data_IF_490322398507
#
_entry.id   IF_490322398507
#
_cell.length_a   1.000
_cell.length_b   1.000
_cell.length_c   1.000
_cell.angle_alpha   90.00
_cell.angle_beta   90.00
_cell.angle_gamma   90.00
#
_symmetry.space_group_name_H-M   'P 1'
#
loop_
_entity.id
_entity.type
_entity.pdbx_description
1 polymer ?
#
# COMPACT_ATOMS: atom_id res chain seq x y z
N UNK A 1 59.33 -29.52 -22.37
CA UNK A 1 57.82 -29.83 -21.56
C UNK A 1 57.04 -31.00 -22.05
N UNK A 2 57.59 -31.54 -22.81
CA UNK A 2 56.76 -32.92 -23.23
C UNK A 2 56.76 -34.28 -22.28
N UNK A 3 57.91 -33.98 -21.45
CA UNK A 3 57.82 -35.11 -20.63
C UNK A 3 57.95 -34.41 -19.23
N UNK A 4 57.56 -33.47 -18.56
CA UNK A 4 57.04 -32.51 -17.29
C UNK A 4 55.44 -32.89 -17.02
N UNK A 5 55.20 -33.62 -15.96
CA UNK A 5 53.59 -33.55 -15.62
C UNK A 5 52.70 -32.42 -15.18
N UNK A 6 51.65 -32.12 -15.59
CA UNK A 6 50.41 -31.09 -15.84
C UNK A 6 50.71 -30.56 -14.42
N UNK A 7 50.69 -29.08 -14.97
CA UNK A 7 51.13 -28.26 -13.82
C UNK A 7 52.40 -27.66 -13.96
N UNK A 8 53.33 -27.92 -14.65
CA UNK A 8 54.91 -27.86 -14.47
C UNK A 8 55.21 -27.19 -15.77
N UNK A 9 56.68 -27.18 -15.71
CA UNK A 9 57.42 -26.37 -16.92
C UNK A 9 58.98 -26.99 -16.59
N UNK A 10 59.12 -26.97 -17.78
CA UNK A 10 60.92 -27.34 -17.66
C UNK A 10 61.67 -26.19 -17.91
N UNK A 11 62.66 -25.83 -16.61
CA UNK A 11 63.74 -25.08 -17.06
C UNK A 11 64.82 -25.23 -16.54
N UNK A 12 66.08 -25.36 -17.68
CA UNK A 12 66.68 -25.85 -17.59
C UNK A 12 67.43 -27.33 -16.82
N UNK A 13 66.50 -28.23 -17.75
CA UNK A 13 66.48 -29.65 -17.49
C UNK A 13 66.13 -30.20 -16.36
N UNK A 14 64.84 -29.32 -14.99
CA UNK A 14 64.34 -29.81 -14.48
C UNK A 14 62.75 -29.10 -14.32
N UNK A 15 62.04 -30.43 -13.88
CA UNK A 15 60.74 -29.52 -13.60
C UNK A 15 60.37 -28.80 -12.98
N UNK A 16 59.47 -27.21 -13.16
CA UNK A 16 59.54 -26.79 -11.57
C UNK A 16 58.42 -26.02 -11.90
N UNK A 17 57.06 -25.91 -10.73
CA UNK A 17 55.74 -25.61 -10.82
C UNK A 17 55.69 -24.31 -11.40
N UNK A 18 54.44 -24.40 -12.28
CA UNK A 18 54.27 -22.87 -13.04
C UNK A 18 53.57 -21.92 -12.32
N UNK A 19 54.18 -20.87 -12.15
CA UNK A 19 53.36 -19.95 -10.57
C UNK A 19 51.81 -19.56 -11.19
N UNK A 20 51.14 -19.38 -9.67
CA UNK A 20 50.25 -18.92 -9.83
C UNK A 20 49.92 -17.46 -10.61
N UNK A 21 49.14 -17.45 -11.77
CA UNK A 21 49.32 -16.37 -12.26
C UNK A 21 47.50 -15.70 -12.30
N UNK A 22 47.42 -14.24 -12.87
CA UNK A 22 45.95 -14.13 -12.89
C UNK A 22 45.50 -14.17 -14.61
N UNK A 23 44.28 -13.94 -14.53
CA UNK A 23 43.96 -13.97 -15.86
C UNK A 23 42.78 -12.40 -15.90
N UNK A 24 42.42 -12.24 -15.42
CA UNK A 24 41.94 -10.79 -15.32
C UNK A 24 42.23 -10.02 -14.19
N UNK A 25 41.85 -8.60 -14.06
CA UNK A 25 42.68 -7.27 -13.21
C UNK A 25 41.91 -8.00 -12.01
N UNK A 26 40.41 -8.54 -11.75
CA UNK A 26 39.75 -8.71 -10.70
C UNK A 26 40.38 -10.18 -9.69
N UNK A 27 41.53 -10.77 -10.64
CA UNK A 27 42.21 -11.64 -9.59
C UNK A 27 43.76 -10.72 -9.43
N UNK A 28 43.46 -10.06 -9.26
CA UNK A 28 44.79 -8.95 -9.11
C UNK A 28 44.34 -7.71 -7.29
N UNK A 29 45.32 -7.58 -6.86
CA UNK A 29 44.90 -6.45 -5.12
C UNK A 29 44.87 -5.22 -5.81
N UNK A 30 44.13 -4.75 -5.32
CA UNK A 30 43.62 -2.88 -5.51
C UNK A 30 44.48 -1.90 -6.24
N UNK A 31 44.43 -1.44 -7.00
CA UNK A 31 45.18 -0.85 -7.53
C UNK A 31 46.17 -1.21 -8.88
N UNK A 32 46.34 -2.76 -8.50
CA UNK A 32 47.27 -2.98 -10.10
C UNK A 32 46.40 -3.90 -10.93
N UNK A 33 46.85 -4.06 -12.40
CA UNK A 33 46.08 -4.54 -13.41
C UNK A 33 46.99 -6.11 -13.94
N UNK A 34 46.12 -6.94 -14.43
CA UNK A 34 47.19 -8.24 -15.03
C UNK A 34 47.39 -7.88 -16.51
N UNK A 35 49.21 -8.18 -16.46
CA UNK A 35 49.49 -7.93 -17.64
C UNK A 35 50.44 -9.05 -17.22
N UNK A 36 50.05 -10.10 -18.46
CA UNK A 36 50.98 -11.05 -19.14
C UNK A 36 50.95 -11.91 -18.15
N UNK A 37 49.87 -12.42 -17.22
CA UNK A 37 49.71 -13.39 -16.11
C UNK A 37 50.06 -12.90 -15.14
N UNK A 38 50.39 -11.64 -14.47
CA UNK A 38 50.81 -11.10 -13.49
C UNK A 38 50.49 -10.09 -13.09
N UNK A 39 50.47 -9.66 -11.94
CA UNK A 39 49.67 -8.42 -11.22
C UNK A 39 50.50 -7.11 -11.40
N UNK A 40 50.56 -5.68 -11.84
CA UNK A 40 51.86 -4.78 -11.94
C UNK A 40 51.16 -3.28 -11.60
N UNK A 41 51.36 -2.79 -11.07
CA UNK A 41 50.40 -1.38 -10.44
C UNK A 41 50.53 -0.55 -11.43
N UNK A 42 49.42 -0.02 -11.97
CA UNK A 42 48.92 1.28 -12.97
C UNK A 42 49.60 2.91 -12.58
N UNK A 43 50.15 3.20 -14.08
CA UNK A 43 50.60 4.61 -14.13
C UNK A 43 50.59 5.25 -15.21
N UNK A 44 50.20 6.90 -15.27
CA UNK A 44 49.91 6.60 -16.64
C UNK A 44 50.64 8.27 -16.81
N UNK A 45 51.47 9.19 -18.00
CA UNK A 45 51.26 10.35 -18.97
C UNK A 45 52.08 10.10 -20.07
N UNK A 46 51.84 11.09 -21.03
CA UNK A 46 51.15 11.76 -21.73
C UNK A 46 51.41 12.25 -23.28
N UNK A 47 50.39 12.98 -24.33
CA UNK A 47 50.53 13.11 -25.27
C UNK A 47 49.33 14.58 -25.89
N UNK A 48 49.41 15.46 -26.90
CA UNK A 48 48.46 16.54 -26.78
C UNK A 48 48.57 18.05 -26.17
N UNK A 49 49.57 18.48 -26.17
CA UNK A 49 50.03 19.47 -25.69
C UNK A 49 49.21 20.77 -27.00
N UNK A 50 49.19 22.16 -27.10
CA UNK A 50 48.79 23.43 -27.61
C UNK A 50 50.54 23.87 -28.44
N UNK A 51 50.56 24.24 -29.17
CA UNK A 51 51.99 24.58 -29.76
C UNK A 51 51.51 25.61 -30.58
N UNK A 52 53.02 26.98 -30.64
CA UNK A 52 52.78 27.93 -31.79
C UNK A 52 53.85 27.43 -32.80
N UNK A 53 55.15 26.92 -32.18
CA UNK A 53 56.22 25.97 -33.11
C UNK A 53 56.82 25.20 -32.95
N UNK A 54 57.90 24.67 -33.46
CA UNK A 54 57.87 23.09 -33.31
C UNK A 54 58.97 23.20 -32.01
N UNK A 55 59.46 24.05 -31.45
CA UNK A 55 60.12 24.05 -29.93
C UNK A 55 59.10 24.22 -28.75
N UNK A 56 58.00 24.10 -28.75
CA UNK A 56 57.11 24.19 -27.77
C UNK A 56 56.78 22.76 -27.67
N UNK A 57 57.17 21.92 -28.19
CA UNK A 57 57.01 20.40 -28.23
C UNK A 57 58.06 19.44 -27.63
N UNK A 58 57.71 18.44 -26.94
CA UNK A 58 58.93 17.38 -26.01
C UNK A 58 59.75 16.95 -27.48
N UNK A 59 60.18 17.01 -26.93
CA UNK A 59 61.56 16.12 -28.12
C UNK A 59 61.06 14.84 -28.82
N UNK A 60 61.00 14.74 -30.44
CA UNK A 60 60.40 13.93 -30.79
C UNK A 60 59.51 13.83 -31.32
N UNK A 61 58.05 15.14 -30.94
CA UNK A 61 56.76 16.04 -31.32
C UNK A 61 57.50 16.57 -32.52
N UNK A 62 55.97 17.19 -33.16
CA UNK A 62 55.90 18.43 -34.40
C UNK A 62 54.71 18.91 -33.86
N UNK A 63 54.68 20.37 -34.01
CA UNK A 63 53.62 21.20 -34.13
C UNK A 63 53.08 21.32 -35.27
N UNK A 64 51.71 20.78 -35.32
CA UNK A 64 50.98 20.73 -36.67
C UNK A 64 49.55 21.04 -36.33
N UNK A 65 48.81 21.05 -37.54
CA UNK A 65 47.05 21.50 -37.37
C UNK A 65 46.88 20.26 -38.13
N UNK A 66 46.48 19.28 -37.12
CA UNK A 66 45.64 18.44 -37.48
C UNK A 66 44.23 17.64 -37.54
N UNK A 67 43.39 19.12 -38.05
CA UNK A 67 42.02 18.85 -38.05
C UNK A 67 41.49 19.41 -39.27
N UNK A 68 42.29 20.14 -39.72
CA UNK A 68 42.15 21.61 -40.56
C UNK A 68 41.66 22.81 -40.22
N UNK A 69 41.47 22.70 -38.81
CA UNK A 69 40.70 24.22 -38.06
C UNK A 69 41.48 25.38 -38.05
N UNK A 70 42.74 25.10 -38.22
CA UNK A 70 44.12 26.21 -37.52
C UNK A 70 44.63 26.33 -36.52
N UNK A 71 44.17 25.12 -35.37
CA UNK A 71 44.62 25.04 -33.99
C UNK A 71 45.66 23.93 -34.23
N UNK A 72 46.84 24.07 -33.83
CA UNK A 72 48.15 23.32 -33.83
C UNK A 72 48.60 23.12 -32.49
N UNK A 73 49.15 21.91 -32.25
CA UNK A 73 49.26 20.65 -31.76
C UNK A 73 50.32 19.86 -31.86
N UNK A 74 50.94 19.73 -30.39
CA UNK A 74 52.13 18.81 -30.61
C UNK A 74 51.66 17.27 -30.69
N UNK A 75 52.23 16.99 -32.26
CA UNK A 75 51.76 15.41 -32.38
C UNK A 75 53.45 14.47 -32.76
N UNK A 76 52.88 13.00 -32.56
CA UNK A 76 53.89 12.63 -33.39
C UNK A 76 53.80 11.58 -34.07
N UNK A 77 54.76 11.52 -35.00
CA UNK A 77 54.43 10.69 -36.49
C UNK A 77 54.68 9.09 -36.07
N UNK A 78 53.90 8.11 -36.23
CA UNK A 78 54.15 6.99 -36.59
C UNK A 78 54.69 6.17 -38.13
N UNK A 79 55.25 5.05 -38.20
CA UNK A 79 55.65 4.82 -39.24
C UNK A 79 55.26 3.14 -38.91
N UNK A 80 56.40 2.27 -39.64
CA UNK A 80 56.17 1.00 -39.42
C UNK A 80 56.79 0.42 -37.80
N UNK A 81 57.80 1.52 -37.10
CA UNK A 81 58.06 1.31 -35.98
C UNK A 81 56.64 1.76 -35.22
N UNK A 82 55.55 1.97 -35.17
CA UNK A 82 54.31 2.33 -34.39
C UNK A 82 54.56 3.44 -33.18
N UNK A 83 53.69 3.33 -32.37
CA UNK A 83 53.29 4.46 -31.46
C UNK A 83 53.67 4.06 -29.85
N UNK A 84 54.29 5.08 -29.40
CA UNK A 84 54.63 4.86 -28.03
C UNK A 84 53.29 4.04 -27.07
N UNK A 85 53.66 3.67 -25.62
CA UNK A 85 52.29 3.15 -25.18
C UNK A 85 51.01 3.80 -25.00
N UNK A 86 50.10 3.25 -25.50
CA UNK A 86 49.23 3.57 -25.08
C UNK A 86 48.15 4.81 -25.84
N UNK A 87 48.83 4.54 -27.09
CA UNK A 87 48.36 5.80 -28.69
C UNK A 87 48.46 4.27 -29.75
N UNK A 88 47.12 5.06 -30.75
CA UNK A 88 47.45 4.16 -31.55
C UNK A 88 47.57 4.78 -32.75
N UNK A 89 48.13 4.49 -33.71
CA UNK A 89 49.01 4.98 -35.23
C UNK A 89 47.57 5.04 -36.35
N UNK A 90 47.21 6.43 -35.99
CA UNK A 90 45.62 6.59 -37.11
C UNK A 90 46.98 7.13 -38.63
N UNK A 91 46.82 6.47 -39.73
CA UNK A 91 47.09 6.35 -41.08
C UNK A 91 46.59 7.56 -41.86
N UNK A 92 47.21 8.35 -42.53
CA UNK A 92 46.47 9.38 -43.05
C UNK A 92 47.16 9.92 -44.50
N UNK A 93 48.53 8.91 -44.75
CA UNK A 93 48.25 8.57 -46.30
C UNK A 93 49.97 7.84 -46.61
N UNK A 94 50.18 6.90 -47.31
CA UNK A 94 51.42 6.62 -47.66
C UNK A 94 52.09 6.05 -46.96
N UNK A 95 51.38 5.42 -45.88
CA UNK A 95 52.51 4.57 -44.80
C UNK A 95 53.10 5.51 -43.23
N UNK A 96 52.70 6.38 -43.23
CA UNK A 96 52.79 7.50 -41.75
C UNK A 96 51.55 8.08 -41.78
N UNK A 97 51.50 7.78 -40.37
CA UNK A 97 50.41 8.32 -39.76
C UNK A 97 50.57 9.02 -38.36
N UNK A 98 49.65 9.15 -38.03
CA UNK A 98 49.80 10.48 -36.09
C UNK A 98 49.47 8.85 -35.42
N UNK A 99 49.88 9.29 -33.86
CA UNK A 99 49.42 8.55 -32.43
C UNK A 99 48.81 9.39 -31.72
N UNK A 100 47.53 8.83 -31.57
CA UNK A 100 46.33 9.22 -31.31
C UNK A 100 45.70 8.31 -30.22
N UNK A 101 45.19 8.58 -28.87
CA UNK A 101 44.47 7.85 -28.40
C UNK A 101 43.45 7.34 -28.62
N UNK A 102 42.89 5.97 -28.44
CA UNK A 102 41.77 5.33 -28.91
C UNK A 102 40.68 5.36 -28.60
N UNK A 103 40.33 6.18 -27.38
CA UNK A 103 39.21 6.53 -26.62
C UNK A 103 38.94 7.69 -26.99
N UNK A 104 39.75 8.93 -27.90
CA UNK A 104 39.43 10.49 -27.40
C UNK A 104 39.35 10.64 -29.40
N UNK A 105 39.61 9.93 -30.01
CA UNK A 105 39.42 9.89 -31.93
C UNK A 105 40.12 11.24 -32.11
N UNK A 106 41.86 11.95 -31.43
CA UNK A 106 41.99 13.04 -31.84
C UNK A 106 42.41 13.64 -29.94
N UNK A 107 43.06 14.87 -30.63
CA UNK A 107 43.49 15.45 -28.86
C UNK A 107 42.79 16.69 -28.60
N UNK A 108 41.20 16.11 -28.51
CA UNK A 108 40.45 16.60 -28.05
C UNK A 108 40.15 15.77 -26.53
N UNK A 109 41.03 16.37 -25.62
CA UNK A 109 40.97 16.72 -24.10
C UNK A 109 41.20 17.88 -23.93
N UNK A 110 39.75 18.91 -23.45
CA UNK A 110 40.19 19.85 -22.37
C UNK A 110 41.09 21.41 -23.02
N UNK A 111 39.73 22.19 -23.82
CA UNK A 111 40.42 23.65 -24.41
C UNK A 111 38.80 24.39 -24.25
N UNK A 112 39.25 25.30 -23.74
CA UNK A 112 38.08 26.23 -23.03
C UNK A 112 36.29 25.95 -23.60
N UNK A 113 35.75 25.97 -23.66
CA UNK A 113 34.49 25.69 -23.75
C UNK A 113 33.81 26.41 -22.90
N UNK A 114 32.56 26.85 -22.86
CA UNK A 114 31.96 27.83 -21.92
C UNK A 114 31.37 26.90 -20.71
N UNK A 115 32.25 27.09 -19.31
CA UNK A 115 32.19 26.02 -18.75
C UNK A 115 31.13 25.62 -18.44
N UNK A 116 30.67 24.27 -18.75
CA UNK A 116 29.61 23.21 -17.82
C UNK A 116 30.45 22.71 -16.64
N UNK A 117 30.00 23.09 -15.57
CA UNK A 117 30.56 22.98 -14.10
C UNK A 117 30.26 21.62 -13.89
N UNK A 118 31.65 21.04 -13.60
CA UNK A 118 31.52 19.71 -13.06
C UNK A 118 31.12 19.37 -11.78
N UNK A 119 30.27 18.59 -11.49
CA UNK A 119 29.50 18.59 -10.28
C UNK A 119 30.04 17.38 -9.34
N UNK A 120 29.64 16.61 -8.43
CA UNK A 120 29.95 15.71 -7.62
C UNK A 120 29.95 14.08 -8.01
N UNK A 121 29.53 14.32 -9.07
CA UNK A 121 29.13 13.03 -10.13
C UNK A 121 30.05 12.52 -10.67
N UNK A 122 30.40 13.35 -11.06
CA UNK A 122 32.15 13.17 -12.18
C UNK A 122 32.94 12.14 -12.17
N UNK A 123 33.76 11.44 -12.90
CA UNK A 123 33.49 11.14 -14.03
C UNK A 123 31.79 10.42 -14.13
N UNK A 124 30.63 10.83 -14.81
CA UNK A 124 29.35 10.12 -15.28
C UNK A 124 28.85 10.80 -16.82
N UNK A 125 29.68 11.12 -17.69
CA UNK A 125 29.76 11.71 -19.08
C UNK A 125 28.92 10.54 -19.90
N UNK A 126 29.00 9.43 -20.22
CA UNK A 126 28.56 8.13 -20.83
C UNK A 126 27.81 6.84 -20.28
N UNK A 127 27.76 5.79 -21.12
CA UNK A 127 26.90 5.12 -20.25
C UNK A 127 28.00 3.83 -20.00
N UNK A 128 29.47 3.90 -20.72
CA UNK A 128 30.28 2.79 -19.72
C UNK A 128 30.94 3.46 -18.60
N UNK A 129 30.44 4.55 -18.62
CA UNK A 129 30.73 4.97 -16.41
C UNK A 129 29.84 5.74 -16.25
N UNK A 130 28.75 5.19 -15.65
CA UNK A 130 27.22 5.52 -14.99
C UNK A 130 27.88 6.05 -13.97
N UNK A 131 27.35 7.29 -13.16
CA UNK A 131 26.69 7.15 -11.92
C UNK A 131 26.11 5.84 -11.47
N UNK A 132 26.29 5.59 -10.13
CA UNK A 132 25.26 4.44 -9.31
C UNK A 132 24.50 5.25 -8.51
N UNK A 133 23.10 5.32 -8.62
CA UNK A 133 21.80 5.74 -8.24
C UNK A 133 21.05 4.19 -7.16
N UNK A 134 21.57 4.83 -6.30
CA UNK A 134 21.01 3.93 -5.24
C UNK A 134 20.14 3.98 -4.87
N UNK A 135 19.06 3.31 -4.50
CA UNK A 135 17.75 3.43 -3.77
C UNK A 135 17.08 4.49 -2.83
N UNK A 136 16.52 5.51 -2.57
CA UNK A 136 16.33 6.21 -2.13
C UNK A 136 17.49 7.77 -2.01
N UNK A 137 18.44 7.21 -2.83
CA UNK A 137 19.78 8.69 -3.07
C UNK A 137 18.75 9.28 -3.88
N UNK A 138 19.38 10.59 -3.42
CA UNK A 138 18.85 12.58 -4.14
C UNK A 138 20.08 12.60 -4.92
N UNK A 139 19.65 12.81 -6.05
CA UNK A 139 20.44 13.70 -6.99
C UNK A 139 20.82 15.33 -7.28
N UNK A 140 21.68 15.57 -6.67
CA UNK A 140 21.62 17.25 -6.87
C UNK A 140 22.76 17.34 -7.60
N UNK A 141 22.02 17.45 -9.09
CA UNK A 141 23.83 18.12 -10.19
C UNK A 141 23.48 19.04 -10.96
N UNK A 142 24.28 18.77 -12.23
CA UNK A 142 24.04 19.69 -13.12
C UNK A 142 24.46 19.21 -14.66
N UNK A 143 23.64 19.47 -15.59
CA UNK A 143 23.66 19.48 -16.92
C UNK A 143 24.38 20.30 -17.70
N UNK A 144 24.51 20.29 -18.92
CA UNK A 144 24.55 21.06 -19.99
C UNK A 144 24.47 20.34 -21.44
N UNK A 145 24.68 20.87 -22.58
CA UNK A 145 24.16 20.29 -23.89
C UNK A 145 25.44 19.75 -24.37
N UNK A 146 26.85 20.00 -23.71
CA UNK A 146 28.03 18.83 -23.95
C UNK A 146 28.38 18.10 -22.74
N UNK A 147 27.75 17.86 -22.01
CA UNK A 147 28.27 17.71 -20.17
C UNK A 147 26.43 16.34 -20.21
N UNK A 148 26.78 15.14 -20.64
CA UNK A 148 25.81 14.30 -20.21
C UNK A 148 25.37 13.36 -19.19
N UNK A 149 25.03 13.41 -18.10
CA UNK A 149 25.07 12.52 -17.07
C UNK A 149 24.51 11.40 -17.04
N UNK A 150 24.97 10.49 -17.28
CA UNK A 150 24.60 9.11 -17.41
C UNK A 150 24.79 8.43 -15.69
N UNK A 151 23.35 8.07 -15.27
CA UNK A 151 23.18 6.83 -14.16
C UNK A 151 22.75 5.35 -14.53
N UNK A 152 23.10 4.30 -13.68
CA UNK A 152 22.82 3.37 -13.53
C UNK A 152 22.00 3.00 -12.25
N UNK A 153 20.85 2.69 -12.48
CA UNK A 153 20.06 1.96 -11.45
C UNK A 153 19.25 0.55 -11.55
N UNK A 154 18.72 0.17 -10.38
CA UNK A 154 17.90 -1.03 -10.14
C UNK A 154 16.63 -0.52 -9.26
N UNK A 155 15.64 -0.61 -9.82
CA UNK A 155 14.25 0.06 -9.27
C UNK A 155 13.61 -1.36 -7.88
N UNK A 156 13.22 -0.30 -6.88
CA UNK A 156 13.25 -1.90 -6.09
C UNK A 156 11.73 -1.84 -6.25
N UNK A 157 10.58 -2.01 -7.05
CA UNK A 157 9.21 -2.36 -7.40
C UNK A 157 8.96 -1.99 -8.76
N UNK A 158 8.48 -2.87 -9.24
CA UNK A 158 7.94 -2.71 -10.66
C UNK A 158 7.09 -1.71 -10.87
N UNK A 159 6.47 -1.05 -9.60
CA UNK A 159 5.83 0.81 -10.02
C UNK A 159 6.34 1.83 -9.82
N UNK A 160 8.28 1.65 -9.62
CA UNK A 160 9.02 2.72 -9.38
C UNK A 160 8.65 3.88 -10.18
N UNK A 161 8.55 5.26 -9.23
CA UNK A 161 8.43 6.34 -10.16
C UNK A 161 10.10 7.21 -10.17
N UNK A 162 10.34 7.52 -10.82
CA UNK A 162 11.51 8.76 -10.82
C UNK A 162 11.04 10.28 -10.68
N UNK A 163 11.08 10.96 -9.92
CA UNK A 163 10.44 12.10 -9.59
C UNK A 163 12.33 13.23 -10.12
N UNK A 164 12.36 14.20 -10.94
CA UNK A 164 12.72 15.10 -12.03
C UNK A 164 12.69 16.20 -11.10
N UNK A 165 13.24 17.13 -10.70
CA UNK A 165 13.45 18.74 -10.42
C UNK A 165 14.41 19.32 -11.53
N UNK A 166 13.98 20.18 -12.45
CA UNK A 166 15.00 20.67 -13.65
C UNK A 166 14.85 22.35 -13.33
N UNK A 167 15.99 22.80 -13.28
CA UNK A 167 16.15 24.36 -12.89
C UNK A 167 15.88 24.66 -14.49
N UNK A 168 15.87 24.16 -15.61
CA UNK A 168 15.27 24.35 -17.13
C UNK A 168 15.43 23.53 -18.06
N UNK A 169 15.58 23.44 -19.43
CA UNK A 169 15.40 22.68 -20.31
C UNK A 169 16.40 21.70 -20.68
N UNK A 170 15.72 20.45 -20.19
CA UNK A 170 16.70 19.25 -20.36
C UNK A 170 16.04 18.07 -20.89
N UNK A 171 16.39 17.44 -21.69
CA UNK A 171 16.46 15.82 -21.89
C UNK A 171 16.67 15.06 -20.75
N UNK A 172 15.50 13.86 -20.69
CA UNK A 172 15.98 12.92 -19.59
C UNK A 172 15.58 11.33 -20.37
N UNK A 173 16.09 10.65 -20.65
CA UNK A 173 16.05 9.06 -21.32
C UNK A 173 16.32 8.39 -20.28
N UNK A 174 15.38 7.08 -20.71
CA UNK A 174 15.65 5.82 -20.00
C UNK A 174 15.89 4.94 -20.86
N UNK A 175 16.86 3.74 -20.57
CA UNK A 175 17.68 2.84 -21.50
C UNK A 175 17.29 1.39 -20.40
N UNK A 176 16.89 0.67 -20.99
CA UNK A 176 17.17 -0.81 -20.79
C UNK A 176 18.06 -1.13 -20.34
N UNK A 177 18.59 -2.61 -19.51
CA UNK A 177 20.13 -2.75 -19.33
C UNK A 177 21.46 -3.16 -20.85
N UNK A 178 20.43 -3.25 -22.25
CA UNK A 178 21.00 -3.39 -23.73
C UNK A 178 21.27 -2.23 -23.99
N UNK A 179 21.23 -0.71 -23.13
CA UNK A 179 20.87 0.44 -23.91
C UNK A 179 19.62 0.43 -24.97
N UNK A 180 18.69 -0.20 -25.16
CA UNK A 180 17.30 -0.18 -25.44
C UNK A 180 16.89 1.13 -25.36
N UNK A 181 17.06 2.49 -26.13
CA UNK A 181 16.24 3.44 -25.70
C UNK A 181 14.61 2.80 -25.06
N UNK A 182 14.25 3.24 -23.63
CA UNK A 182 13.13 2.57 -23.04
C UNK A 182 11.80 3.67 -23.43
N UNK A 183 12.75 5.62 -22.67
CA UNK A 183 11.68 6.22 -23.12
C UNK A 183 12.12 7.98 -22.77
N UNK A 184 11.92 8.66 -23.44
CA UNK A 184 12.68 10.13 -23.71
C UNK A 184 11.55 11.15 -22.44
N UNK A 185 12.04 12.10 -22.35
CA UNK A 185 11.00 13.19 -21.91
C UNK A 185 12.24 14.26 -22.01
N UNK A 186 11.22 15.55 -22.18
CA UNK A 186 11.14 16.57 -22.26
C UNK A 186 11.27 17.54 -21.06
N UNK A 187 12.08 17.87 -20.20
CA UNK A 187 12.27 18.36 -18.84
C UNK A 187 11.84 19.85 -18.55
N UNK A 188 11.11 20.38 -17.91
CA UNK A 188 11.57 21.71 -17.72
C UNK A 188 10.58 22.24 -16.45
N UNK A 189 11.12 21.46 -15.59
CA UNK A 189 10.11 21.86 -14.20
C UNK A 189 10.31 20.91 -13.40
N UNK A 190 9.38 20.62 -12.41
CA UNK A 190 9.25 18.83 -11.85
C UNK A 190 8.36 17.85 -12.58
N UNK A 191 8.83 16.64 -13.11
CA UNK A 191 8.53 15.77 -13.32
C UNK A 191 8.57 14.50 -12.88
N UNK A 192 7.25 13.51 -13.04
CA UNK A 192 7.06 12.35 -12.18
C UNK A 192 7.05 11.25 -13.33
N UNK A 193 8.11 10.29 -14.22
CA UNK A 193 8.90 9.37 -14.87
C UNK A 193 8.04 7.95 -14.75
N UNK A 194 6.79 7.06 -15.09
CA UNK A 194 7.04 5.91 -14.51
C UNK A 194 8.17 5.04 -15.03
N UNK A 195 8.13 3.59 -14.04
CA UNK A 195 9.61 3.00 -14.42
C UNK A 195 8.58 1.14 -14.80
N UNK A 196 7.55 1.30 -14.85
CA UNK A 196 6.66 0.37 -15.02
C UNK A 196 7.15 -0.39 -16.27
N UNK A 197 7.34 -1.43 -15.79
CA UNK A 197 8.48 -2.91 -16.74
C UNK A 197 9.85 -2.46 -17.45
N UNK A 198 10.69 -1.28 -16.19
CA UNK A 198 11.88 -1.36 -16.09
C UNK A 198 12.38 -1.58 -14.70
N UNK A 199 12.86 -2.51 -14.49
CA UNK A 199 13.48 -3.05 -13.38
C UNK A 199 14.89 -2.57 -12.88
N UNK A 200 15.08 -2.24 -13.90
CA UNK A 200 16.91 -1.67 -13.87
C UNK A 200 17.63 -1.06 -15.06
N UNK A 201 17.90 -0.32 -15.51
CA UNK A 201 18.71 0.36 -16.54
C UNK A 201 19.26 1.44 -16.88
N UNK A 202 19.42 2.56 -17.49
CA UNK A 202 20.24 4.11 -17.59
C UNK A 202 19.26 4.89 -17.63
N UNK A 203 19.33 6.24 -17.23
CA UNK A 203 19.16 7.36 -16.81
C UNK A 203 20.38 8.37 -17.92
N UNK A 204 20.27 8.60 -18.46
CA UNK A 204 20.73 9.99 -19.40
C UNK A 204 20.16 11.23 -18.93
N UNK A 205 20.75 11.87 -18.24
CA UNK A 205 20.07 13.39 -18.35
C UNK A 205 21.04 14.82 -19.19
N UNK A 206 20.54 15.60 -19.87
CA UNK A 206 21.17 16.20 -21.14
C UNK A 206 20.40 17.84 -21.40
N UNK A 207 21.43 18.19 -20.30
CA UNK A 207 20.68 19.83 -20.83
C UNK A 207 20.75 20.05 -22.55
N UNK A 208 20.24 21.62 -22.36
CA UNK A 208 19.68 21.69 -24.25
C UNK A 208 20.76 22.68 -24.53
N UNK A 209 21.30 23.69 -23.53
CA UNK A 209 22.07 24.44 -23.72
C UNK A 209 23.55 24.67 -23.30
N UNK A 210 24.79 25.40 -23.71
CA UNK A 210 26.01 25.55 -22.87
C UNK A 210 26.13 26.20 -22.07
N UNK A 211 24.94 25.60 -20.89
CA UNK A 211 24.74 26.32 -19.79
C UNK A 211 24.43 25.66 -18.85
N UNK A 212 25.09 25.53 -17.08
CA UNK A 212 24.47 24.41 -16.46
C UNK A 212 22.82 24.82 -16.34
N UNK A 213 22.55 23.83 -16.78
CA UNK A 213 20.93 23.25 -15.87
C UNK A 213 21.01 22.54 -14.77
N UNK A 214 20.80 22.96 -13.52
CA UNK A 214 20.84 22.28 -12.46
C UNK A 214 19.72 21.17 -12.27
N UNK A 215 19.52 20.37 -11.97
CA UNK A 215 18.46 18.93 -11.41
C UNK A 215 18.98 18.48 -9.96
N UNK A 216 18.10 17.59 -10.41
CA UNK A 216 17.76 16.10 -9.07
C UNK A 216 16.75 15.11 -9.80
N UNK A 217 17.46 14.32 -8.98
CA UNK A 217 16.45 12.85 -9.46
C UNK A 217 16.82 12.39 -7.59
N UNK A 218 15.33 11.44 -7.65
CA UNK A 218 15.14 11.07 -6.67
C UNK A 218 14.32 9.89 -7.17
N UNK A 219 14.45 8.90 -7.20
CA UNK A 219 13.13 7.51 -6.73
C UNK A 219 12.68 7.96 -5.60
N UNK A 220 11.35 8.05 -6.12
CA UNK A 220 10.14 8.11 -5.15
C UNK A 220 10.25 6.50 -5.18
N UNK A 221 10.64 6.01 -3.50
CA UNK A 221 9.39 5.15 -2.77
C UNK A 221 7.93 5.99 -2.93
N UNK A 222 7.00 5.37 -3.52
CA UNK A 222 5.94 5.07 -2.53
C UNK A 222 6.06 4.57 -1.41
N UNK A 223 5.90 4.85 -0.66
CA UNK A 223 5.84 4.50 0.45
C UNK A 223 4.29 3.64 0.07
N UNK A 224 4.49 2.50 0.28
CA UNK A 224 3.24 1.40 0.19
C UNK A 224 2.19 2.66 0.92
N UNK A 225 0.89 3.15 0.53
CA UNK A 225 -0.30 3.56 1.59
C UNK A 225 0.30 2.76 2.92
N UNK A 226 0.10 3.53 3.95
CA UNK A 226 0.64 3.06 5.34
C UNK A 226 -0.79 2.08 5.34
N UNK A 227 0.17 0.90 5.75
CA UNK A 227 -0.78 -0.54 5.79
C UNK A 227 -2.19 -0.34 6.52
N UNK A 228 -2.95 -0.67 5.43
CA UNK A 228 -4.40 -0.17 6.40
C UNK A 228 -4.75 -1.24 7.61
N UNK A 229 -4.65 -0.01 8.53
CA UNK A 229 -4.74 -0.40 9.85
C UNK A 229 -6.76 -1.02 9.92
N UNK A 230 -6.95 -2.01 10.31
CA UNK A 230 -8.21 -2.58 10.62
C UNK A 230 -8.95 -1.66 11.88
N UNK A 231 -9.75 -1.37 11.67
CA UNK A 231 -10.85 -0.29 13.11
C UNK A 231 -11.24 -1.76 13.82
N UNK A 232 -11.85 -0.96 14.59
CA UNK A 232 -12.42 -1.81 16.08
C UNK A 232 -13.88 -2.84 15.60
N UNK A 233 -14.70 -2.78 14.44
CA UNK A 233 -15.46 -3.13 14.04
C UNK A 233 -14.76 -4.14 13.35
N UNK A 234 -14.22 -4.93 12.69
CA UNK A 234 -13.05 -5.61 12.22
C UNK A 234 -13.76 -7.20 12.92
N UNK A 235 -13.62 -8.45 12.48
CA UNK A 235 -13.45 -8.51 11.23
C UNK A 235 -15.00 -8.48 10.42
N UNK A 236 -15.64 -8.01 9.97
CA UNK A 236 -17.38 -7.28 9.14
C UNK A 236 -16.89 -7.28 7.75
N UNK A 237 -15.98 -8.29 7.30
CA UNK A 237 -15.55 -8.82 6.20
C UNK A 237 -16.81 -9.10 4.96
N UNK A 238 -16.94 -9.67 5.89
CA UNK A 238 -18.82 -10.70 4.94
C UNK A 238 -19.98 -10.39 5.68
N UNK A 239 -21.20 -11.01 5.16
CA UNK A 239 -21.99 -10.98 5.07
C UNK A 239 -22.70 -11.88 6.76
N UNK A 240 -21.75 -12.75 6.67
CA UNK A 240 -22.27 -13.81 7.95
C UNK A 240 -21.37 -13.14 8.80
N UNK A 241 -20.36 -12.04 8.82
CA UNK A 241 -19.85 -11.55 9.60
C UNK A 241 -20.09 -10.11 10.22
N UNK A 242 -21.12 -9.41 9.06
CA UNK A 242 -21.96 -8.37 9.39
C UNK A 242 -22.03 -7.47 10.39
N UNK A 243 -21.03 -6.40 10.64
CA UNK A 243 -21.72 -5.65 12.19
C UNK A 243 -23.48 -5.27 12.75
N UNK A 244 -23.41 -5.66 13.80
CA UNK A 244 -24.87 -4.67 13.89
C UNK A 244 -24.94 -3.78 14.25
N UNK A 245 -25.66 -2.89 13.46
CA UNK A 245 -25.88 -1.42 13.49
C UNK A 245 -27.72 -1.05 14.17
N UNK A 246 -28.05 -0.22 15.17
CA UNK A 246 -29.09 0.24 15.56
C UNK A 246 -29.37 1.65 14.96
N UNK A 247 -30.42 1.82 15.14
CA UNK A 247 -30.90 2.76 14.86
C UNK A 247 -30.23 4.16 15.86
N UNK A 248 -30.02 5.35 15.10
CA UNK A 248 -29.66 5.97 16.09
C UNK A 248 -27.61 6.16 15.91
N UNK A 249 -27.47 4.45 15.42
CA UNK A 249 -25.92 4.39 15.44
C UNK A 249 -25.20 5.53 14.50
N UNK A 250 -24.49 5.89 15.19
CA UNK A 250 -23.08 7.02 14.36
C UNK A 250 -21.80 6.30 14.66
N UNK A 251 -20.95 5.05 13.59
CA UNK A 251 -20.19 4.70 13.79
C UNK A 251 -18.76 5.33 12.57
N UNK A 252 -17.62 5.40 13.26
CA UNK A 252 -16.12 5.93 12.60
C UNK A 252 -15.65 4.77 11.91
N UNK A 253 -15.30 4.11 10.65
CA UNK A 253 -14.69 3.19 10.09
C UNK A 253 -13.61 3.50 9.42
N UNK A 254 -12.85 2.04 8.28
CA UNK A 254 -11.82 2.43 7.88
C UNK A 254 -11.83 1.63 6.58
N UNK A 255 -11.89 1.86 5.52
CA UNK A 255 -12.17 0.98 4.31
C UNK A 255 -10.47 0.37 3.81
N UNK A 256 -10.54 -0.72 3.69
CA UNK A 256 -9.08 -1.00 3.24
C UNK A 256 -9.15 -1.58 1.70
N UNK A 257 -8.40 -1.76 1.24
CA UNK A 257 -8.15 -2.29 -0.33
C UNK A 257 -8.45 -4.00 -0.34
N UNK A 258 -9.20 -4.43 -1.02
CA UNK A 258 -9.52 -5.47 -1.09
C UNK A 258 -10.32 -6.07 0.33
N UNK A 259 -10.77 -5.41 1.23
CA UNK A 259 -11.33 -5.63 2.36
C UNK A 259 -12.41 -5.16 3.06
N UNK A 260 -13.93 -5.91 2.38
CA UNK A 260 -15.05 -5.50 2.62
C UNK A 260 -15.76 -5.02 3.74
N UNK A 261 -16.33 -3.82 4.31
CA UNK A 261 -16.93 -3.83 5.37
C UNK A 261 -18.60 -3.63 5.18
N UNK A 262 -19.22 -4.68 6.15
CA UNK A 262 -20.44 -5.17 6.14
C UNK A 262 -21.09 -4.98 7.35
N UNK A 263 -22.00 -4.12 7.67
CA UNK A 263 -23.23 -3.77 8.16
C UNK A 263 -24.57 -4.76 8.22
N UNK A 264 -25.39 -4.80 9.31
CA UNK A 264 -26.49 -5.38 9.58
C UNK A 264 -27.23 -4.17 10.11
N UNK A 265 -28.67 -4.30 10.13
CA UNK A 265 -29.70 -3.23 10.76
C UNK A 265 -30.91 -3.47 10.51
N UNK A 266 -31.89 -3.68 11.38
CA UNK A 266 -33.31 -3.97 11.27
C UNK A 266 -34.00 -3.02 10.68
N UNK A 267 -34.97 -3.80 9.40
CA UNK A 267 -35.62 -2.25 8.90
C UNK A 267 -37.13 -3.04 9.28
N UNK A 268 -38.34 -2.44 9.18
CA UNK A 268 -39.77 -2.91 8.83
C UNK A 268 -40.10 -2.99 7.29
N UNK A 269 -40.68 -3.94 7.90
CA UNK A 269 -41.92 -4.17 6.43
C UNK A 269 -42.14 -3.30 5.74
N UNK A 270 -42.95 -2.18 5.99
CA UNK A 270 -43.99 -1.07 6.07
C UNK A 270 -42.91 0.36 5.93
N UNK A 271 -41.61 0.44 6.34
CA UNK A 271 -41.14 1.51 7.17
C UNK A 271 -40.11 1.75 6.13
N UNK A 272 -39.48 2.76 5.75
CA UNK A 272 -38.12 2.89 4.76
C UNK A 272 -36.86 3.19 6.00
N UNK A 273 -36.15 2.50 6.18
CA UNK A 273 -34.66 2.93 7.00
C UNK A 273 -33.89 3.75 6.17
N UNK A 274 -33.00 4.81 6.67
CA UNK A 274 -32.28 5.91 5.73
C UNK A 274 -30.60 5.54 6.74
N UNK A 275 -29.54 5.58 5.39
CA UNK A 275 -28.55 5.21 6.09
C UNK A 275 -27.28 6.38 5.72
N UNK A 276 -27.00 6.85 6.24
CA UNK A 276 -25.96 8.25 5.82
C UNK A 276 -24.72 7.90 5.76
N UNK A 277 -23.73 7.50 4.88
CA UNK A 277 -22.20 7.06 4.26
C UNK A 277 -21.78 8.04 4.02
N UNK A 278 -20.56 8.53 5.00
CA UNK A 278 -20.32 9.42 4.57
C UNK A 278 -18.27 9.68 4.32
N UNK A 279 -18.02 9.25 3.49
CA UNK A 279 -16.59 8.92 3.40
C UNK A 279 -15.72 10.52 3.77
N UNK A 280 -14.52 10.52 4.53
CA UNK A 280 -13.78 11.53 5.08
C UNK A 280 -12.74 11.91 3.93
N UNK A 281 -13.13 12.09 2.29
CA UNK A 281 -11.81 11.77 1.38
C UNK A 281 -12.44 10.49 0.51
N UNK A 282 -11.22 10.50 -0.72
CA UNK A 282 -11.95 9.25 -1.53
C UNK A 282 -13.53 9.07 -1.54
N UNK A 283 -13.19 7.98 -2.37
CA UNK A 283 -14.53 7.46 -2.99
C UNK A 283 -14.66 5.89 -2.18
N UNK A 284 -16.59 5.70 -1.59
CA UNK A 284 -16.76 4.08 -0.90
C UNK A 284 -17.57 3.84 -2.21
N UNK A 285 -17.21 2.71 -3.26
CA UNK A 285 -18.96 1.24 -3.30
C UNK A 285 -19.28 1.34 -2.11
N UNK A 286 -20.73 1.35 -2.29
CA UNK A 286 -21.22 0.26 -1.77
C UNK A 286 -23.13 -0.04 -2.19
N UNK A 287 -23.26 -1.51 -1.69
CA UNK A 287 -24.51 -2.24 -1.83
C UNK A 287 -25.33 -2.30 -0.69
N UNK A 288 -26.66 -2.56 -1.26
CA UNK A 288 -27.72 -2.82 -0.13
C UNK A 288 -28.11 -3.78 -0.48
N UNK A 289 -28.59 -5.08 0.66
CA UNK A 289 -29.38 -5.87 0.73
C UNK A 289 -30.90 -6.01 1.16
N UNK A 290 -31.17 -6.47 1.09
CA UNK A 290 -32.74 -6.70 1.92
C UNK A 290 -33.28 -7.95 1.88
N UNK A 291 -33.29 -8.82 3.45
CA UNK A 291 -33.43 -9.76 3.21
C UNK A 291 -35.10 -10.33 3.15
N UNK A 292 -35.94 -11.03 2.29
CA UNK A 292 -34.47 -11.84 1.52
C UNK A 292 -34.85 -11.88 -0.17
N UNK A 293 -35.30 -10.70 -0.31
CA UNK A 293 -35.06 -10.43 -2.09
C UNK A 293 -33.63 -9.70 -2.32
N UNK A 294 -32.63 -9.80 -1.30
CA UNK A 294 -31.42 -10.24 -1.90
C UNK A 294 -30.91 -8.37 -2.53
N UNK A 295 -29.68 -8.91 -3.24
CA UNK A 295 -29.26 -6.68 -3.53
C UNK A 295 -30.57 -6.11 -3.60
N UNK A 296 -30.32 -4.88 -3.98
CA UNK A 296 -31.47 -4.07 -4.13
C UNK A 296 -31.31 -2.71 -4.60
N UNK A 297 -29.69 -2.18 -4.02
CA UNK A 297 -29.51 -0.88 -4.78
C UNK A 297 -28.16 -0.74 -4.40
N UNK A 298 -27.11 -0.32 -4.95
CA UNK A 298 -25.55 0.09 -4.67
C UNK A 298 -25.02 1.48 -5.83
N UNK A 299 -23.97 2.16 -5.55
CA UNK A 299 -23.53 3.21 -5.60
C UNK A 299 -22.15 3.26 -5.44
N UNK A 300 -21.82 4.62 -5.52
CA UNK A 300 -20.51 5.29 -5.35
C UNK A 300 -20.57 6.39 -4.41
N UNK A 301 -20.23 6.37 -2.98
CA UNK A 301 -20.10 7.85 -2.29
C UNK A 301 -18.76 8.48 -2.30
N UNK A 302 -18.65 9.71 -2.76
CA UNK A 302 -17.79 10.47 -3.10
C UNK A 302 -17.64 11.92 -1.39
N UNK A 303 -18.72 11.63 -0.84
CA UNK A 303 -18.84 12.26 0.05
C UNK A 303 -21.01 12.23 0.83
N UNK A 304 -21.36 12.71 1.61
CA UNK A 304 -22.36 12.16 2.46
C UNK A 304 -23.57 11.42 1.27
N UNK A 305 -23.46 10.74 1.17
CA UNK A 305 -25.03 9.43 0.53
C UNK A 305 -25.40 9.41 1.64
N UNK A 306 -27.05 10.09 1.16
CA UNK A 306 -28.01 9.57 1.92
C UNK A 306 -28.50 8.08 0.65
N UNK A 307 -29.05 7.08 1.81
CA UNK A 307 -29.22 5.87 1.56
C UNK A 307 -30.31 5.31 1.61
N UNK A 308 -31.81 5.46 0.99
CA UNK A 308 -33.23 5.00 1.35
C UNK A 308 -33.00 3.39 1.36
N UNK A 309 -33.40 2.78 2.25
CA UNK A 309 -33.78 1.71 2.01
C UNK A 309 -35.20 0.94 2.76
N UNK A 310 -35.82 0.27 1.86
CA UNK A 310 -37.09 -0.36 2.06
C UNK A 310 -37.50 -1.51 2.75
N UNK A 311 -38.41 -1.42 3.04
CA UNK A 311 -38.76 -1.75 4.46
C UNK A 311 -38.34 -3.52 3.74
N UNK A 312 -38.58 -4.40 4.82
CA UNK A 312 -38.18 -5.92 4.73
C UNK A 312 -39.39 -6.69 5.72
N UNK A 313 -39.92 -8.08 4.96
CA UNK A 313 -40.79 -8.93 5.83
C UNK A 313 -39.91 -9.92 6.91
N UNK A 314 -38.63 -9.84 6.68
CA UNK A 314 -37.59 -10.45 7.50
C UNK A 314 -36.91 -9.88 8.41
N UNK A 315 -37.22 -8.09 8.21
CA UNK A 315 -36.71 -7.03 9.48
C UNK A 315 -35.40 -6.74 9.29
N UNK A 316 -34.60 -7.37 8.20
CA UNK A 316 -33.11 -7.17 8.19
C UNK A 316 -32.95 -6.18 6.87
N UNK A 317 -31.74 -5.71 6.73
CA UNK A 317 -30.88 -5.25 5.95
C UNK A 317 -29.29 -5.32 6.06
N UNK A 318 -28.46 -5.24 5.21
CA UNK A 318 -27.27 -5.26 4.91
C UNK A 318 -26.85 -3.82 3.83
N UNK A 319 -25.57 -3.57 4.61
CA UNK A 319 -25.01 -2.44 3.65
C UNK A 319 -23.48 -3.05 3.90
N UNK A 320 -23.13 -3.24 2.14
CA UNK A 320 -21.47 -3.32 2.20
C UNK A 320 -20.84 -2.36 1.77
N UNK A 321 -20.11 -2.38 1.87
CA UNK A 321 -19.01 -1.06 1.56
C UNK A 321 -17.60 -1.56 1.09
N UNK A 322 -17.27 -0.85 0.13
CA UNK A 322 -15.60 -1.46 -0.50
C UNK A 322 -14.65 -0.17 -0.78
N UNK A 323 -13.85 0.01 -0.40
CA UNK A 323 -13.28 1.22 -1.16
C UNK A 323 -12.62 1.11 -2.74
N UNK A 324 -13.17 1.93 -3.51
CA UNK A 324 -13.16 1.83 -5.14
C UNK A 324 -11.39 1.55 -5.40
N UNK A 325 -10.86 3.11 -4.95
CA UNK A 325 -9.03 2.93 -5.10
C UNK A 325 -8.34 2.95 -4.09
N UNK A 326 -8.54 2.35 -2.85
CA UNK A 326 -7.25 2.23 -2.00
C UNK A 326 -6.07 1.65 -2.18
N UNK A 327 -5.62 1.70 -3.58
CA UNK A 327 -4.29 1.13 -3.76
C UNK A 327 -2.98 2.88 -3.52
N UNK A 328 -3.76 3.89 -3.26
CA UNK A 328 -2.97 5.19 -2.87
C UNK A 328 -2.84 5.25 -1.14
N UNK A 329 -4.36 5.06 -0.92
CA UNK A 329 -4.38 5.14 0.86
C UNK A 329 -5.90 4.48 1.55
N UNK A 330 -5.80 4.07 2.64
CA UNK A 330 -7.34 3.91 3.00
C UNK A 330 -8.12 5.15 3.40
N UNK A 331 -9.82 4.65 2.37
CA UNK A 331 -10.45 5.86 3.33
C UNK A 331 -11.72 5.42 4.50
N UNK A 332 -10.89 6.78 5.24
CA UNK A 332 -11.97 6.63 6.52
C UNK A 332 -13.20 6.96 6.35
N UNK A 333 -14.32 6.67 7.16
CA UNK A 333 -15.80 6.74 7.02
C UNK A 333 -16.43 7.05 7.27
N UNK A 334 -18.09 7.11 8.01
CA UNK A 334 -18.71 7.31 9.03
C UNK A 334 -20.28 6.78 8.42
N UNK A 335 -20.71 6.12 9.03
CA UNK A 335 -22.21 5.34 8.75
C UNK A 335 -22.96 5.50 10.00
N UNK A 336 -24.24 6.32 9.53
CA UNK A 336 -24.90 7.14 10.38
C UNK A 336 -26.94 6.42 10.03
N UNK A 337 -27.20 5.74 11.03
CA UNK A 337 -28.28 5.01 10.70
C UNK A 337 -29.05 5.53 11.05
N UNK A 338 -30.54 6.28 10.55
CA UNK A 338 -31.60 6.73 11.14
C UNK A 338 -32.71 5.95 10.55
N UNK A 339 -33.58 4.73 10.87
CA UNK A 339 -34.44 3.58 10.83
C UNK A 339 -35.43 4.76 11.12
N UNK A 340 -36.09 5.55 10.13
CA UNK A 340 -37.29 6.86 10.72
C UNK A 340 -38.54 5.70 11.27
N UNK A 341 -38.93 6.16 12.73
CA UNK A 341 -39.99 6.06 13.54
C UNK A 341 -39.61 5.00 14.81
N UNK A 342 -38.34 4.49 14.35
CA UNK A 342 -37.95 3.78 16.17
C UNK A 342 -37.93 5.20 17.30
N UNK A 343 -38.88 5.34 17.62
CA UNK A 343 -38.79 5.58 19.49
C UNK A 343 -37.94 4.22 19.84
N UNK A 344 -36.70 4.52 20.37
CA UNK A 344 -36.49 3.08 20.85
C UNK A 344 -36.89 2.47 22.42
N UNK A 345 -36.98 1.10 22.20
CA UNK A 345 -37.57 0.43 22.84
C UNK A 345 -36.96 0.80 24.21
N UNK A 346 -37.62 2.00 24.92
CA UNK A 346 -36.47 2.28 26.26
C UNK A 346 -36.71 1.22 27.59
N UNK A 347 -35.72 0.80 28.25
CA UNK A 347 -35.84 0.12 28.94
C UNK A 347 -36.66 0.56 29.90
N UNK A 348 -37.65 -0.22 30.56
CA UNK A 348 -38.61 -0.05 31.55
C UNK A 348 -37.72 0.21 33.12
N UNK A 349 -37.86 0.82 34.47
CA UNK A 349 -37.85 0.90 35.45
C UNK A 349 -36.87 -0.38 36.30
N UNK A 350 -37.28 -1.99 35.55
CA UNK A 350 -36.87 -2.94 36.58
C UNK A 350 -35.23 -3.40 36.12
N UNK A 351 -34.86 -2.85 34.83
CA UNK A 351 -33.92 -3.42 33.56
C UNK A 351 -32.70 -3.42 34.73
N UNK A 352 -31.34 -3.83 34.72
CA UNK A 352 -31.83 -4.92 33.89
C UNK A 352 -32.04 -6.50 34.22
N UNK A 353 -33.00 -7.01 33.45
CA UNK A 353 -33.68 -8.26 34.04
C UNK A 353 -33.48 -9.67 32.63
N UNK A 354 -32.66 -8.95 31.76
CA UNK A 354 -32.22 -9.89 30.21
C UNK A 354 -32.52 -11.25 30.29
N UNK A 355 -32.02 -11.57 31.12
CA UNK A 355 -31.43 -12.89 31.54
C UNK A 355 -32.07 -14.07 32.82
N UNK A 356 -31.89 -15.12 32.69
CA UNK A 356 -32.32 -16.64 33.57
C UNK A 356 -31.86 -15.80 34.48
N UNK A 357 -30.77 -15.92 34.34
CA UNK A 357 -29.31 -15.56 35.53
C UNK A 357 -29.71 -14.46 36.32
N UNK A 358 -30.41 -13.65 36.06
CA UNK A 358 -29.97 -12.26 37.12
C UNK A 358 -31.73 -12.01 36.95
N UNK A 359 -32.69 -13.01 37.42
CA UNK A 359 -34.30 -12.19 36.95
C UNK A 359 -34.25 -11.06 38.07
N UNK A 360 -35.28 -9.86 37.78
CA UNK A 360 -35.77 -9.19 39.07
C UNK A 360 -36.57 -9.65 39.70
N UNK A 361 -36.24 -9.65 41.01
CA UNK A 361 -37.34 -9.93 42.00
C UNK A 361 -38.72 -9.59 42.48
N UNK A 362 -39.79 -10.09 42.12
CA UNK A 362 -41.22 -9.93 42.54
C UNK A 362 -41.85 -10.27 43.73
N UNK A 363 -42.48 -9.45 44.40
CA UNK A 363 -43.32 -9.83 45.40
C UNK A 363 -44.74 -9.92 45.03
N UNK A 364 -45.45 -11.28 45.56
CA UNK A 364 -46.66 -11.65 45.26
C UNK A 364 -47.59 -10.40 45.27
N UNK A 365 -48.69 -9.66 44.60
CA UNK A 365 -49.13 -8.45 44.24
C UNK A 365 -48.62 -7.37 43.36
N UNK A 366 -47.41 -8.23 43.08
CA UNK A 366 -47.30 -6.49 41.93
C UNK A 366 -48.01 -6.69 40.89
N UNK A 367 -48.37 -5.51 40.69
CA UNK A 367 -49.21 -4.59 39.20
C UNK A 367 -48.43 -3.52 38.10
N UNK A 368 -47.77 -3.43 37.61
CA UNK A 368 -46.77 -2.09 36.78
C UNK A 368 -47.51 -2.50 35.41
N UNK A 369 -46.87 -1.43 34.57
CA UNK A 369 -46.50 -1.86 33.33
C UNK A 369 -45.07 -1.26 32.86
N UNK A 370 -44.57 -2.30 32.24
CA UNK A 370 -43.24 -2.51 31.37
C UNK A 370 -43.21 -3.24 30.39
N UNK A 371 -42.03 -3.06 30.20
CA UNK A 371 -41.88 -2.84 28.43
C UNK A 371 -40.85 -3.89 28.20
N UNK A 372 -40.75 -4.62 27.34
CA UNK A 372 -40.24 -5.93 26.66
C UNK A 372 -39.81 -5.46 25.47
N UNK A 373 -38.39 -5.41 24.79
CA UNK A 373 -37.71 -5.44 23.69
C UNK A 373 -36.94 -6.93 23.02
N UNK A 374 -36.82 -6.43 21.57
CA UNK A 374 -36.82 -7.99 20.60
C UNK A 374 -35.79 -8.50 21.15
N UNK A 375 -34.85 -8.04 21.97
CA UNK A 375 -33.40 -8.37 22.02
C UNK A 375 -33.14 -8.81 23.69
N UNK A 376 -33.76 -8.30 24.34
CA UNK A 376 -33.99 -8.30 25.85
C UNK A 376 -35.55 -8.69 26.22
N UNK A 377 -35.07 -10.03 27.04
CA UNK A 377 -36.11 -10.89 27.47
C UNK A 377 -37.03 -10.72 28.74
N UNK A 378 -37.68 -9.98 29.31
CA UNK A 378 -37.46 -10.21 31.20
C UNK A 378 -37.92 -10.98 31.90
N UNK A 379 -36.84 -11.32 32.15
CA UNK A 379 -36.77 -12.19 33.55
C UNK A 379 -37.33 -11.91 34.77
N UNK A 380 -38.03 -12.26 35.67
CA UNK A 380 -38.56 -11.89 37.10
C UNK A 380 -38.44 -13.55 38.19
N UNK A 381 -38.35 -13.52 39.37
CA UNK A 381 -38.61 -14.11 40.30
C UNK A 381 -39.10 -14.02 40.82
N UNK A 382 -40.46 -14.40 41.35
CA UNK A 382 -41.15 -14.76 43.07
C UNK A 382 -41.22 -16.10 43.72
N UNK A 383 -41.32 -15.61 44.97
CA UNK A 383 -41.85 -17.26 45.92
C UNK A 383 -43.13 -17.17 45.85
N UNK A 384 -43.53 -18.25 45.86
CA UNK A 384 -44.48 -18.86 45.87
C UNK A 384 -44.73 -19.53 47.04
N UNK A 385 -45.59 -19.19 47.65
CA UNK A 385 -46.29 -19.45 48.96
C UNK A 385 -46.53 -21.01 49.20
N UNK A 386 -46.25 -21.80 50.48
CA UNK A 386 -46.91 -23.11 50.78
C UNK A 386 -48.23 -22.78 50.38
N UNK A 387 -48.94 -24.13 49.66
CA UNK A 387 -50.56 -24.25 49.72
C UNK A 387 -51.09 -23.54 48.83
N UNK A 388 -50.62 -22.24 48.23
CA UNK A 388 -51.19 -21.39 47.32
C UNK A 388 -50.90 -21.48 45.65
N UNK A 389 -52.15 -20.99 45.18
CA UNK A 389 -51.23 -21.54 43.75
C UNK A 389 -50.74 -19.51 43.23
N UNK A 390 -49.77 -19.58 42.38
CA UNK A 390 -49.19 -18.30 41.95
C UNK A 390 -49.87 -18.57 40.21
N UNK A 391 -50.49 -17.29 40.43
CA UNK A 391 -50.95 -16.65 38.75
C UNK A 391 -50.11 -15.44 38.48
N UNK A 392 -49.50 -15.35 37.15
CA UNK A 392 -49.15 -14.30 36.49
C UNK A 392 -49.35 -13.89 35.28
N UNK A 393 -50.12 -13.25 35.17
CA UNK A 393 -51.11 -12.60 33.69
C UNK A 393 -49.88 -11.01 33.40
N UNK A 394 -50.32 -11.19 31.72
CA UNK A 394 -49.73 -10.00 30.98
C UNK A 394 -51.33 -9.51 30.22
N UNK A 395 -51.17 -8.03 30.24
CA UNK A 395 -52.13 -7.46 29.23
C UNK A 395 -51.61 -6.60 28.58
N UNK A 396 -51.15 -6.67 27.26
CA UNK A 396 -50.88 -5.55 26.07
C UNK A 396 -51.69 -5.18 25.12
N UNK A 397 -51.53 -5.09 24.27
CA UNK A 397 -52.07 -4.41 22.60
C UNK A 397 -51.44 -5.22 21.57
N UNK A 398 -51.93 -6.57 21.21
CA UNK A 398 -51.38 -7.48 20.11
C UNK A 398 -51.12 -7.14 18.87
N UNK A 399 -51.83 -5.96 18.70
CA UNK A 399 -51.34 -5.29 17.46
C UNK A 399 -49.88 -4.54 17.42
N UNK A 400 -49.17 -4.49 18.20
CA UNK A 400 -48.11 -3.77 18.58
C UNK A 400 -47.01 -5.00 18.43
N UNK A 401 -47.07 -5.87 18.46
CA UNK A 401 -46.11 -7.42 18.71
C UNK A 401 -46.82 -8.18 19.55
N UNK A 402 -46.56 -9.11 19.88
CA UNK A 402 -47.24 -10.77 20.29
C UNK A 402 -45.71 -10.88 21.40
N UNK A 403 -46.71 -10.84 22.42
CA UNK A 403 -45.82 -11.19 24.30
C UNK A 403 -46.43 -12.22 24.55
N UNK A 404 -45.26 -13.67 24.59
CA UNK A 404 -45.50 -14.41 25.33
C UNK A 404 -45.13 -14.76 26.62
N UNK A 405 -45.70 -15.40 27.44
CA UNK A 405 -45.40 -16.13 29.23
C UNK A 405 -44.98 -17.19 28.85
N UNK A 406 -44.14 -17.43 30.14
CA UNK A 406 -43.46 -18.90 30.55
C UNK A 406 -43.03 -18.56 31.94
N UNK A 407 -43.38 -19.95 32.91
CA UNK A 407 -43.42 -19.68 34.57
C UNK A 407 -42.09 -21.17 34.19
N UNK A 408 -41.23 -21.26 35.07
CA UNK A 408 -40.55 -22.47 35.66
C UNK A 408 -39.51 -22.24 37.09
N UNK A 409 -39.70 -23.73 37.80
CA UNK A 409 -39.74 -23.69 39.06
C UNK A 409 -37.89 -23.04 39.14
N UNK A 410 -36.98 -23.07 39.89
CA UNK A 410 -35.95 -22.84 39.80
C UNK A 410 -34.62 -23.83 39.52
N UNK A 411 -34.97 -24.69 39.68
CA UNK A 411 -34.41 -25.77 38.89
C UNK A 411 -34.40 -26.19 37.50
N UNK A 412 -34.98 -25.21 36.87
CA UNK A 412 -35.71 -25.65 35.29
C UNK A 412 -36.48 -26.13 34.93
N UNK A 413 -37.22 -26.50 36.32
CA UNK A 413 -38.62 -27.29 35.57
C UNK A 413 -39.26 -26.49 35.16
N UNK A 414 -40.12 -26.88 34.18
CA UNK A 414 -40.75 -26.36 33.45
C UNK A 414 -42.32 -26.23 34.12
N UNK A 415 -43.50 -25.03 34.20
CA UNK A 415 -44.38 -25.39 35.06
C UNK A 415 -45.49 -25.39 33.77
N UNK A 416 -45.52 -24.10 33.71
CA UNK A 416 -46.85 -23.78 32.11
C UNK A 416 -46.17 -22.02 31.07
N UNK A 417 -46.74 -22.44 30.22
CA UNK A 417 -46.66 -21.07 29.31
C UNK A 417 -48.14 -20.99 28.37
N UNK A 418 -48.53 -19.66 28.38
CA UNK A 418 -49.38 -18.72 27.62
C UNK A 418 -48.29 -18.36 26.19
N UNK A 419 -48.69 -18.96 25.24
CA UNK A 419 -48.14 -18.37 23.80
C UNK A 419 -49.36 -18.14 23.09
N UNK A 420 -50.29 -17.12 23.52
CA UNK A 420 -51.20 -16.74 22.90
C UNK A 420 -51.31 -15.56 21.55
N UNK A 421 -52.44 -15.08 20.85
CA UNK A 421 -51.77 -13.87 19.61
C UNK A 421 -52.73 -12.82 20.64
N UNK A 422 -53.46 -12.64 21.22
CA UNK A 422 -54.58 -12.08 21.84
C UNK A 422 -53.62 -10.71 22.65
N UNK A 423 -55.05 -9.98 23.53
CA UNK A 423 -54.11 -8.90 24.34
C UNK A 423 -53.97 -9.50 25.72
N UNK A 424 -53.98 -10.77 26.09
CA UNK A 424 -53.39 -11.20 27.61
C UNK A 424 -53.38 -12.63 27.39
N UNK A 425 -52.37 -13.04 28.65
CA UNK A 425 -51.19 -14.11 28.47
C UNK A 425 -51.71 -14.55 30.34
N UNK A 426 -51.67 -15.81 30.41
CA UNK A 426 -52.23 -15.96 31.79
C UNK A 426 -51.44 -17.74 31.84
N UNK A 427 -50.42 -18.02 33.30
CA UNK A 427 -50.21 -18.70 33.63
C UNK A 427 -50.28 -18.75 34.94
N UNK A 428 -50.81 -20.22 35.39
CA UNK A 428 -51.02 -20.72 36.79
C UNK A 428 -50.13 -21.83 37.23
N UNK A 429 -49.56 -21.59 38.31
CA UNK A 429 -48.82 -22.27 39.26
C UNK A 429 -49.77 -22.90 40.22
N UNK A 430 -50.48 -24.58 40.43
CA UNK A 430 -51.26 -24.92 41.25
C UNK A 430 -50.64 -24.72 42.99
N UNK A 431 -50.99 -24.61 43.59
CA UNK A 431 -51.51 -24.57 45.22
C UNK A 431 -50.35 -25.98 45.43
N UNK A 432 -50.70 -27.11 45.29
CA UNK A 432 -49.93 -28.47 45.08
C UNK A 432 -48.77 -28.17 44.87
N UNK A 433 -48.43 -27.87 43.82
CA UNK A 433 -47.00 -27.33 43.40
C UNK A 433 -46.25 -27.18 44.73
N UNK A 434 -44.52 -27.03 44.91
CA UNK A 434 -43.84 -26.96 46.28
C UNK A 434 -44.26 -25.31 46.31
N UNK A 435 -43.64 -24.94 47.61
CA UNK A 435 -43.55 -23.65 47.38
C UNK A 435 -41.91 -23.21 47.38
N UNK A 436 -41.57 -22.30 46.87
CA UNK A 436 -40.38 -21.88 46.64
C UNK A 436 -40.34 -20.86 45.46
N UNK A 437 -39.18 -20.67 45.04
CA UNK A 437 -38.62 -19.75 43.67
C UNK A 437 -39.17 -20.29 42.63
N UNK A 438 -39.81 -19.37 41.74
CA UNK A 438 -40.41 -19.39 40.05
C UNK A 438 -39.63 -18.02 39.60
N UNK A 439 -39.17 -18.68 38.08
CA UNK A 439 -38.64 -17.66 37.32
C UNK A 439 -39.84 -17.45 36.51
N UNK A 440 -40.14 -16.50 36.22
CA UNK A 440 -40.92 -16.10 34.92
C UNK A 440 -40.22 -15.74 33.74
N UNK A 441 -41.18 -15.67 32.64
CA UNK A 441 -39.68 -15.31 31.08
C UNK A 441 -41.39 -14.80 30.38
N UNK A 442 -40.65 -13.56 30.17
CA UNK A 442 -42.22 -12.37 29.02
C UNK A 442 -40.68 -12.30 27.99
N UNK A 443 -41.55 -12.47 26.84
CA UNK A 443 -40.34 -12.52 25.30
C UNK A 443 -41.72 -12.34 24.14
N UNK A 444 -41.22 -11.52 23.46
CA UNK A 444 -41.40 -10.77 22.36
C UNK A 444 -41.47 -12.37 20.68
N UNK A 445 -42.76 -12.34 20.12
CA UNK A 445 -42.63 -13.07 19.25
C UNK A 445 -42.77 -12.13 17.98
N UNK A 446 -42.04 -11.78 17.03
CA UNK A 446 -41.89 -11.05 15.46
C UNK A 446 -42.07 -9.44 16.06
N UNK A 447 -41.85 -9.23 16.67
CA UNK A 447 -41.79 -7.78 17.18
C UNK A 447 -40.61 -6.92 17.98
N UNK A 448 -40.76 -5.60 17.29
CA UNK A 448 -38.93 -4.67 17.80
C UNK A 448 -39.48 -4.68 19.82
N UNK A 449 -40.57 -4.38 20.13
CA UNK A 449 -41.28 -3.25 21.53
C UNK A 449 -42.31 -4.08 21.88
N UNK A 450 -43.18 -4.25 23.22
CA UNK A 450 -44.10 -3.87 23.16
C UNK A 450 -44.31 -3.81 25.00
N UNK A 451 -45.20 -3.01 25.09
CA UNK A 451 -45.62 -2.29 26.65
C UNK A 451 -46.76 -3.46 27.61
N UNK A 452 -46.62 -3.77 28.42
CA UNK A 452 -47.48 -4.94 28.72
C UNK A 452 -47.95 -4.45 30.41
N UNK A 453 -48.87 -5.30 30.57
CA UNK A 453 -48.98 -4.58 32.15
C UNK A 453 -49.01 -5.99 33.09
N UNK A 454 -47.77 -6.49 33.71
CA UNK A 454 -47.35 -7.22 34.75
C UNK A 454 -48.82 -7.42 36.02
N UNK A 455 -49.11 -8.50 36.16
CA UNK A 455 -49.94 -8.52 37.36
C UNK A 455 -49.61 -10.21 38.13
N UNK A 456 -49.03 -10.11 39.01
CA UNK A 456 -48.77 -11.60 39.89
C UNK A 456 -49.72 -11.89 40.91
N UNK A 457 -50.27 -12.74 41.43
CA UNK A 457 -51.15 -12.76 42.27
C UNK A 457 -51.34 -14.35 42.92
N UNK A 458 -51.35 -14.40 44.35
CA UNK A 458 -51.56 -15.17 44.98
C UNK A 458 -53.01 -15.84 45.64
N UNK A 459 -53.35 -17.43 45.42
CA UNK A 459 -54.90 -17.24 45.76
C UNK A 459 -54.79 -18.38 46.41
#
# INVERSE_FOLDING_TARGET
>A
DGECADGRRCVDGRCVPRAPGCASPFDCPDGNICVGGRCEPGRAVGACQFCDEPADCPSAAFCGDVDGLGERRCVTFCDANGCPDGLECFVISGGSGVCLRPESGGCLGDGPQPDCGADFWEPNDDPDQPAFLAPGQEVEAVTCAQDADWYFFEAESPDATLNVASGGPMFVRLYDPGLGLFAEWFADGEDRLPLEGLPAGYIEVQGVEGRDTPYGLRFEREQPPPACADDNLEENDDIDQAFGLRSGADVGAVACAGDPDWYAFPVREDEQGRVLLDPRGGALRYEVWVLPFGPLDGGVARGGQLIEIPGSPEGRALLGVWCEDCDRAPVEYRVQVDIGGVEMCEDDRLEPNDGRDDPWALDVGFDGRLTVCDTSEDWFVVDKPAGQALAVSLEFRHGLGDIDLSIEAENGRFQNASVGVGDREQVVVPGRERPGRYLIRVYLRGATSNTYRLQVEGG
#
